data_IF_146755015110
#
_entry.id   IF_146755015110
#
_cell.length_a   1.000
_cell.length_b   1.000
_cell.length_c   1.000
_cell.angle_alpha   90.00
_cell.angle_beta   90.00
_cell.angle_gamma   90.00
#
_symmetry.space_group_name_H-M   'P 1'
#
loop_
_entity.id
_entity.type
_entity.pdbx_description
1 polymer ?
#
# COMPACT_ATOMS: atom_id res chain seq x y z
N UNK A 1 1.73 35.76 -41.94
CA UNK A 1 2.41 34.53 -42.49
C UNK A 1 3.95 34.66 -41.66
N UNK A 2 4.45 33.42 -42.08
CA UNK A 2 5.81 32.81 -41.47
C UNK A 2 5.62 32.63 -39.61
N UNK A 3 5.46 31.09 -39.61
CA UNK A 3 6.70 30.14 -39.97
C UNK A 3 7.76 30.02 -38.29
N UNK A 4 7.80 29.54 -37.57
CA UNK A 4 7.83 27.81 -37.49
C UNK A 4 9.45 28.36 -37.46
N UNK A 5 9.72 27.54 -36.28
CA UNK A 5 11.24 27.45 -35.97
C UNK A 5 11.25 26.88 -34.59
N UNK A 6 11.32 25.12 -34.85
CA UNK A 6 11.10 24.19 -33.95
C UNK A 6 12.95 24.35 -33.69
N UNK A 7 13.38 24.35 -32.45
CA UNK A 7 14.76 24.30 -32.36
C UNK A 7 15.00 22.66 -31.85
N UNK A 8 15.26 21.86 -33.08
CA UNK A 8 16.00 20.55 -32.66
C UNK A 8 17.14 20.49 -32.78
N UNK A 9 17.70 21.11 -31.87
CA UNK A 9 19.06 20.98 -31.24
C UNK A 9 19.34 19.89 -29.76
N UNK A 10 19.22 18.80 -29.61
CA UNK A 10 20.80 17.99 -29.69
C UNK A 10 20.36 16.60 -29.72
N UNK A 11 19.55 15.81 -30.71
CA UNK A 11 19.38 14.41 -30.78
C UNK A 11 20.71 13.55 -31.11
N UNK A 12 21.74 12.84 -29.96
CA UNK A 12 22.87 12.44 -29.92
C UNK A 12 22.77 11.21 -31.18
N UNK A 13 22.98 11.32 -32.48
CA UNK A 13 23.66 10.30 -33.57
C UNK A 13 24.27 9.22 -33.41
N UNK A 14 24.69 9.24 -32.09
CA UNK A 14 25.88 8.44 -31.66
C UNK A 14 26.02 7.02 -31.17
N UNK A 15 24.10 6.25 -31.32
CA UNK A 15 24.10 5.26 -30.31
C UNK A 15 23.44 4.32 -31.36
N UNK A 16 23.22 4.54 -32.67
CA UNK A 16 22.15 3.93 -33.71
C UNK A 16 23.54 3.16 -34.47
N UNK A 17 24.23 2.49 -34.05
CA UNK A 17 24.71 1.42 -34.95
C UNK A 17 25.53 0.33 -33.93
N UNK A 18 25.19 -1.04 -33.53
CA UNK A 18 25.99 -2.08 -33.47
C UNK A 18 25.05 -2.93 -32.72
N UNK A 19 25.30 -4.29 -33.51
CA UNK A 19 24.90 -5.61 -33.45
C UNK A 19 23.42 -6.30 -34.23
N UNK A 20 23.67 -5.71 -35.52
CA UNK A 20 22.97 -6.87 -36.33
C UNK A 20 23.56 -7.95 -36.56
N UNK A 21 22.68 -9.39 -35.80
CA UNK A 21 22.55 -10.57 -35.75
C UNK A 21 21.53 -11.35 -36.03
N UNK A 22 22.34 -11.98 -37.23
CA UNK A 22 21.03 -13.24 -38.11
C UNK A 22 19.83 -14.12 -37.55
N UNK A 23 18.62 -14.16 -37.79
CA UNK A 23 18.22 -15.68 -38.55
C UNK A 23 18.65 -16.79 -37.44
N UNK A 24 17.27 -17.33 -37.03
CA UNK A 24 17.24 -18.46 -37.14
C UNK A 24 15.54 -19.00 -36.74
N UNK A 25 14.79 -19.58 -37.50
CA UNK A 25 13.71 -19.93 -37.71
C UNK A 25 13.42 -21.47 -37.51
N UNK A 26 12.69 -22.08 -36.23
CA UNK A 26 12.18 -23.23 -36.41
C UNK A 26 11.03 -23.40 -34.89
N UNK A 27 10.07 -23.64 -35.40
CA UNK A 27 9.25 -24.39 -34.93
C UNK A 27 9.32 -26.05 -35.40
N UNK A 28 8.73 -27.34 -34.79
CA UNK A 28 7.10 -26.89 -33.80
C UNK A 28 7.45 -28.36 -32.64
N UNK A 29 6.43 -28.57 -32.39
CA UNK A 29 5.39 -29.84 -32.28
C UNK A 29 5.65 -30.68 -30.61
N UNK A 30 4.77 -30.95 -30.19
CA UNK A 30 4.09 -31.80 -29.43
C UNK A 30 4.72 -32.47 -28.13
N UNK A 31 3.72 -32.33 -27.13
CA UNK A 31 3.59 -33.54 -26.02
C UNK A 31 2.63 -33.35 -24.74
N UNK A 32 1.60 -34.37 -25.39
CA UNK A 32 0.30 -34.67 -24.80
C UNK A 32 -0.12 -35.42 -23.44
N UNK A 33 -0.60 -35.23 -22.89
CA UNK A 33 -1.54 -35.80 -21.87
C UNK A 33 -1.09 -36.58 -21.07
N UNK A 34 -1.28 -36.19 -19.52
CA UNK A 34 -1.53 -37.45 -18.81
C UNK A 34 -2.05 -37.21 -17.66
N UNK A 35 -3.63 -37.64 -18.16
CA UNK A 35 -4.55 -37.47 -17.28
C UNK A 35 -4.58 -39.31 -16.40
N UNK A 36 -4.52 -39.09 -14.96
CA UNK A 36 -4.72 -40.59 -14.30
C UNK A 36 -6.09 -40.36 -13.42
N UNK A 37 -7.02 -41.29 -14.30
CA UNK A 37 -8.35 -41.48 -13.12
C UNK A 37 -8.15 -42.36 -12.28
N UNK A 38 -8.48 -42.23 -11.03
CA UNK A 38 -8.14 -43.09 -9.91
C UNK A 38 -9.49 -43.56 -9.31
N UNK A 39 -10.70 -44.12 -9.85
CA UNK A 39 -11.58 -44.56 -9.32
C UNK A 39 -11.82 -45.71 -8.59
N UNK A 40 -12.65 -45.64 -7.34
CA UNK A 40 -13.29 -47.03 -6.90
C UNK A 40 -13.86 -46.40 -5.49
N UNK A 41 -15.01 -46.92 -6.25
CA UNK A 41 -16.19 -46.29 -4.99
C UNK A 41 -16.42 -47.50 -3.90
N UNK A 42 -17.74 -47.95 -3.68
CA UNK A 42 -18.98 -46.77 -2.99
C UNK A 42 -18.93 -47.46 -1.78
N UNK A 43 -19.77 -46.71 -0.59
CA UNK A 43 -21.17 -46.59 0.06
C UNK A 43 -21.66 -45.88 0.71
N UNK A 44 -22.88 -45.72 0.50
CA UNK A 44 -24.29 -44.84 1.32
C UNK A 44 -24.43 -45.05 2.57
N UNK A 45 -24.43 -44.30 3.58
CA UNK A 45 -25.52 -44.12 4.35
C UNK A 45 -25.64 -42.72 5.13
N UNK A 46 -26.93 -42.23 5.63
CA UNK A 46 -27.32 -40.62 6.07
C UNK A 46 -27.88 -40.67 7.72
N UNK A 47 -26.93 -39.99 8.35
CA UNK A 47 -27.38 -39.61 9.64
C UNK A 47 -26.46 -38.58 10.05
N UNK A 48 -27.12 -37.23 10.83
CA UNK A 48 -28.24 -36.87 11.47
C UNK A 48 -28.55 -35.15 10.89
N UNK A 49 -29.63 -34.80 10.86
CA UNK A 49 -29.70 -33.48 11.33
C UNK A 49 -29.76 -33.25 13.07
N UNK A 50 -28.90 -31.98 12.98
CA UNK A 50 -29.28 -31.54 14.78
C UNK A 50 -29.22 -29.81 14.47
N UNK A 51 -30.42 -29.31 15.14
CA UNK A 51 -30.32 -27.79 15.36
C UNK A 51 -29.42 -27.24 16.36
N UNK A 52 -28.73 -25.81 15.97
CA UNK A 52 -27.85 -25.43 17.14
C UNK A 52 -27.89 -23.88 16.84
N UNK A 53 -28.60 -23.08 17.52
CA UNK A 53 -28.53 -21.77 17.66
C UNK A 53 -26.82 -20.91 17.80
N UNK A 54 -26.91 -19.44 17.14
CA UNK A 54 -26.09 -18.86 17.62
C UNK A 54 -24.69 -18.40 17.83
N UNK A 55 -24.12 -17.12 17.59
CA UNK A 55 -23.41 -16.92 16.53
C UNK A 55 -21.78 -16.89 17.72
N UNK A 56 -20.67 -17.04 17.06
CA UNK A 56 -18.94 -17.08 17.74
C UNK A 56 -18.86 -15.72 17.50
N UNK A 57 -19.77 -14.93 18.44
CA UNK A 57 -18.54 -13.84 19.08
C UNK A 57 -16.91 -14.23 19.44
N UNK A 58 -15.93 -14.54 18.61
CA UNK A 58 -14.83 -13.90 18.83
C UNK A 58 -14.35 -13.44 19.55
N UNK A 59 -14.06 -12.99 21.04
CA UNK A 59 -13.60 -12.40 21.77
C UNK A 59 -12.28 -12.56 21.41
N UNK A 60 -11.06 -11.64 21.39
CA UNK A 60 -10.25 -11.77 21.08
C UNK A 60 -9.61 -11.03 23.05
N UNK A 61 -9.11 -12.42 23.39
CA UNK A 61 -8.41 -12.36 24.85
C UNK A 61 -7.34 -11.79 24.95
N UNK A 62 -6.72 -10.55 25.42
CA UNK A 62 -5.77 -9.75 26.10
C UNK A 62 -4.78 -10.76 25.61
N UNK A 63 -3.82 -9.58 25.20
CA UNK A 63 -1.75 -10.17 25.56
C UNK A 63 -1.14 -9.23 25.83
N UNK A 64 -0.52 -8.85 26.30
CA UNK A 64 -0.41 -7.60 27.52
C UNK A 64 0.66 -6.24 27.31
N UNK A 65 -0.18 -5.51 28.15
CA UNK A 65 0.92 -4.45 27.85
C UNK A 65 2.38 -4.54 28.10
N UNK A 66 3.12 -4.71 27.24
CA UNK A 66 4.91 -4.61 27.36
C UNK A 66 4.97 -2.69 27.42
N UNK A 67 5.40 -3.33 28.85
CA UNK A 67 6.34 -1.28 28.78
C UNK A 67 7.11 -1.38 28.08
N UNK A 68 7.02 0.15 26.95
CA UNK A 68 7.75 -0.14 25.82
C UNK A 68 9.45 0.91 26.41
N UNK A 69 10.14 -0.13 25.78
CA UNK A 69 11.77 0.39 25.49
C UNK A 69 12.15 1.38 25.31
N UNK A 70 12.01 3.08 25.48
CA UNK A 70 12.16 3.94 24.94
C UNK A 70 13.72 4.15 24.41
N UNK A 71 13.61 3.99 23.11
CA UNK A 71 14.56 3.89 22.45
C UNK A 71 14.80 2.74 21.11
N UNK A 72 14.31 1.92 20.99
CA UNK A 72 13.87 0.99 20.07
C UNK A 72 12.96 1.27 18.71
N UNK A 73 13.80 1.55 18.23
CA UNK A 73 12.87 2.09 16.92
C UNK A 73 12.25 0.68 16.38
N UNK A 74 10.90 1.23 16.02
CA UNK A 74 9.63 0.53 15.65
C UNK A 74 9.76 0.17 14.15
N UNK A 75 10.40 -1.13 13.43
CA UNK A 75 10.48 -1.47 12.00
C UNK A 75 8.95 -1.65 11.83
N UNK A 76 8.67 -0.81 10.54
CA UNK A 76 7.28 -1.56 9.66
C UNK A 76 8.18 -1.61 8.52
N UNK A 77 7.29 -2.49 7.68
CA UNK A 77 7.01 -2.50 6.16
C UNK A 77 5.80 -3.28 5.66
N UNK A 78 5.56 -2.36 5.08
CA UNK A 78 4.77 -2.10 3.53
C UNK A 78 5.01 -2.61 2.40
N UNK A 79 4.28 -3.20 1.35
CA UNK A 79 4.54 -3.78 0.30
C UNK A 79 2.92 -3.06 -0.53
N UNK A 80 3.29 -2.34 -1.30
CA UNK A 80 2.59 -2.00 -2.71
C UNK A 80 2.75 -3.37 -3.56
N UNK A 81 1.76 -3.81 -4.08
CA UNK A 81 1.31 -4.74 -4.99
C UNK A 81 1.08 -4.05 -6.32
N UNK A 82 -0.04 -3.90 -6.97
CA UNK A 82 -0.79 -3.39 -7.81
C UNK A 82 -1.56 -2.00 -7.06
N UNK A 83 -2.92 -2.10 -7.07
CA UNK A 83 -3.96 -1.41 -6.87
C UNK A 83 -4.09 -2.21 -4.73
N UNK A 84 -3.15 -2.35 -3.88
CA UNK A 84 -3.01 -2.83 -2.62
C UNK A 84 -2.31 -2.59 -1.81
N UNK A 85 -2.24 -2.84 -0.76
CA UNK A 85 -0.84 -2.54 0.30
C UNK A 85 -1.14 -3.99 1.55
N UNK A 86 0.15 -4.27 1.48
CA UNK A 86 0.24 -5.69 2.38
C UNK A 86 1.46 -4.89 3.53
N UNK A 87 1.04 -4.74 4.86
CA UNK A 87 -0.22 -5.27 4.95
C UNK A 87 -1.18 -3.97 4.88
N UNK A 88 -2.95 -4.20 5.09
CA UNK A 88 -3.86 -3.23 4.87
C UNK A 88 -3.71 -2.05 6.48
N UNK A 89 -3.27 -2.69 7.32
CA UNK A 89 -2.69 -2.57 8.34
C UNK A 89 -1.65 -1.88 9.50
N UNK A 90 -1.23 -0.90 9.51
CA UNK A 90 0.46 -0.81 10.30
C UNK A 90 -0.25 -0.01 11.69
N UNK A 91 0.64 -0.10 12.87
CA UNK A 91 0.89 0.40 14.00
C UNK A 91 2.03 0.76 14.48
N UNK A 92 2.00 2.05 15.02
CA UNK A 92 3.19 2.42 15.60
C UNK A 92 2.75 3.30 16.97
N UNK A 93 4.07 3.42 18.31
CA UNK A 93 3.71 4.01 19.08
C UNK A 93 3.96 5.34 18.95
N UNK A 94 3.15 6.24 19.52
CA UNK A 94 3.22 7.76 19.75
C UNK A 94 4.63 7.85 20.04
N UNK A 95 5.35 9.12 19.72
CA UNK A 95 6.75 9.33 20.57
C UNK A 95 8.09 8.63 20.09
N UNK A 96 8.02 7.56 19.30
CA UNK A 96 8.88 6.89 19.39
C UNK A 96 9.16 6.79 17.88
N UNK A 97 10.38 6.32 17.23
CA UNK A 97 11.25 6.63 16.15
C UNK A 97 10.00 5.25 15.44
N UNK A 98 10.12 5.39 14.24
CA UNK A 98 9.41 4.58 13.62
C UNK A 98 9.97 4.66 11.88
N UNK A 99 10.70 3.37 11.63
CA UNK A 99 11.41 2.93 10.17
C UNK A 99 10.38 2.16 9.39
N UNK A 100 9.90 2.77 8.32
CA UNK A 100 8.90 2.11 7.27
C UNK A 100 9.43 2.21 6.06
N UNK A 101 9.69 0.56 5.79
CA UNK A 101 10.01 0.44 4.40
C UNK A 101 9.31 0.01 4.11
N UNK A 102 8.88 1.16 2.73
CA UNK A 102 7.71 0.84 1.78
C UNK A 102 8.52 0.00 0.21
N UNK A 103 8.48 -0.92 -0.42
CA UNK A 103 8.79 -2.10 -0.76
C UNK A 103 7.68 -1.83 -1.71
N UNK A 104 7.68 -1.60 -3.44
CA UNK A 104 7.09 -2.10 -4.77
C UNK A 104 7.25 -2.90 -5.36
N UNK A 105 6.09 -3.95 -5.40
CA UNK A 105 6.40 -4.82 -6.25
C UNK A 105 5.43 -5.26 -7.35
N UNK A 106 4.48 -3.91 -7.23
CA UNK A 106 3.44 -3.66 -8.12
C UNK A 106 3.96 -3.35 -9.86
N UNK A 107 3.56 -3.42 -10.41
CA UNK A 107 3.86 -3.45 -12.45
C UNK A 107 4.34 -1.66 -12.55
N UNK A 108 3.95 -0.65 -11.90
CA UNK A 108 3.92 0.55 -12.37
C UNK A 108 4.66 1.40 -10.72
N UNK A 109 4.82 2.40 -10.83
CA UNK A 109 5.33 3.42 -9.34
C UNK A 109 4.41 3.43 -8.10
N UNK A 110 4.45 2.91 -6.86
CA UNK A 110 3.66 3.45 -5.84
C UNK A 110 4.38 4.35 -4.93
N UNK A 111 3.00 4.84 -4.48
CA UNK A 111 3.73 5.96 -3.59
C UNK A 111 2.72 5.53 -2.10
N UNK A 112 3.10 5.97 -0.68
CA UNK A 112 2.55 5.95 0.00
C UNK A 112 2.40 7.80 0.98
N UNK A 113 1.50 8.12 1.33
CA UNK A 113 1.53 9.04 2.25
C UNK A 113 0.69 8.58 3.73
N UNK A 114 0.78 9.01 4.43
CA UNK A 114 0.21 8.96 5.89
C UNK A 114 -1.23 10.45 6.37
N UNK A 115 -2.12 10.30 5.58
CA UNK A 115 -2.79 11.50 5.58
C UNK A 115 -3.22 12.27 7.07
N UNK A 116 -2.99 13.38 6.79
CA UNK A 116 -3.03 13.93 8.39
C UNK A 116 -2.39 13.65 9.52
N UNK A 117 -1.10 12.63 9.33
CA UNK A 117 -0.62 12.66 10.53
C UNK A 117 1.29 13.90 10.04
N UNK A 118 1.31 14.26 11.29
CA UNK A 118 2.41 15.17 11.27
C UNK A 118 3.58 14.15 11.84
N UNK A 119 4.49 14.49 11.90
CA UNK A 119 5.75 13.73 11.95
C UNK A 119 7.08 14.83 12.31
N UNK A 120 8.11 14.76 12.77
CA UNK A 120 9.10 14.85 13.35
C UNK A 120 10.49 14.27 13.18
N UNK A 121 11.57 14.80 13.19
CA UNK A 121 13.01 13.46 12.44
C UNK A 121 13.01 12.70 11.27
N UNK A 122 11.48 13.39 10.67
CA UNK A 122 11.65 12.76 9.02
C UNK A 122 13.03 12.99 8.42
N UNK A 123 13.32 11.45 7.95
CA UNK A 123 14.49 11.42 6.54
C UNK A 123 14.69 9.92 6.34
N UNK A 124 15.28 10.12 5.12
CA UNK A 124 14.92 9.08 3.96
C UNK A 124 16.33 8.36 4.09
N UNK A 125 16.50 6.93 4.65
CA UNK A 125 17.83 6.19 4.85
C UNK A 125 18.06 5.53 4.21
N UNK A 126 16.86 5.29 3.20
CA UNK A 126 17.57 4.63 1.71
C UNK A 126 16.55 4.95 0.81
N UNK A 127 17.04 5.91 0.07
CA UNK A 127 15.90 6.46 -1.40
C UNK A 127 16.11 5.28 -2.24
N UNK A 128 14.90 5.49 -3.17
CA UNK A 128 15.07 4.32 -4.42
C UNK A 128 15.73 4.40 -5.22
N UNK A 129 15.91 3.60 -5.89
CA UNK A 129 16.78 3.97 -7.51
C UNK A 129 16.01 4.69 -8.29
N UNK A 130 14.89 5.14 -8.21
CA UNK A 130 14.29 5.86 -9.67
C UNK A 130 12.77 6.41 -8.88
N UNK A 131 12.65 8.36 -8.74
CA UNK A 131 11.07 8.15 -8.60
C UNK A 131 10.44 8.86 -10.09
N UNK A 132 10.05 9.10 -10.15
CA UNK A 132 9.10 10.00 -11.00
C UNK A 132 9.26 11.68 -10.82
N UNK A 133 8.84 12.18 -11.35
CA UNK A 133 8.48 14.15 -11.54
C UNK A 133 7.87 14.41 -10.41
N UNK A 134 6.50 13.02 -10.82
CA UNK A 134 5.60 13.49 -9.74
C UNK A 134 5.70 12.80 -7.99
N UNK A 135 6.40 12.19 -8.08
CA UNK A 135 6.86 11.39 -6.91
C UNK A 135 7.58 12.37 -6.23
N UNK A 136 8.67 12.46 -6.68
CA UNK A 136 9.52 13.87 -6.37
C UNK A 136 9.00 15.12 -5.77
N UNK A 137 8.06 15.83 -6.67
CA UNK A 137 7.23 16.73 -6.37
C UNK A 137 6.44 16.49 -5.06
N UNK A 138 5.57 15.46 -5.30
CA UNK A 138 5.36 15.32 -3.92
C UNK A 138 5.66 14.58 -2.53
N UNK A 139 7.08 13.64 -2.71
CA UNK A 139 8.25 14.05 -1.88
C UNK A 139 8.41 15.24 -0.90
N UNK A 140 9.20 16.48 -1.81
CA UNK A 140 9.74 17.64 -1.34
C UNK A 140 8.36 18.37 -0.62
N UNK A 141 6.89 18.37 -1.34
CA UNK A 141 5.66 18.97 -0.67
C UNK A 141 5.71 18.52 0.82
N UNK A 142 5.50 16.54 0.85
CA UNK A 142 5.58 16.20 2.12
C UNK A 142 6.63 16.36 3.22
N UNK A 143 7.55 16.51 2.70
CA UNK A 143 8.69 16.99 3.90
C UNK A 143 8.69 18.29 4.45
N UNK A 144 8.45 19.37 3.28
CA UNK A 144 7.64 20.65 3.83
C UNK A 144 7.09 20.32 4.26
N UNK A 145 5.73 20.18 4.54
CA UNK A 145 4.61 19.86 5.59
C UNK A 145 4.91 18.71 6.58
N UNK A 146 5.90 18.06 7.14
CA UNK A 146 6.15 17.23 7.61
C UNK A 146 5.44 15.93 7.69
N UNK A 147 4.99 15.56 6.38
CA UNK A 147 4.15 14.60 5.97
C UNK A 147 4.83 13.08 5.91
N UNK A 148 4.83 12.16 6.91
CA UNK A 148 5.43 10.51 6.37
C UNK A 148 4.88 10.54 4.97
N UNK A 149 6.04 10.20 3.79
CA UNK A 149 5.84 9.93 2.16
C UNK A 149 6.83 9.20 2.05
N UNK A 150 6.51 7.85 1.23
CA UNK A 150 7.53 7.01 0.69
C UNK A 150 7.52 6.80 -0.94
N UNK A 151 8.22 6.68 -1.58
CA UNK A 151 7.75 6.07 -3.25
C UNK A 151 8.83 5.41 -3.24
N UNK A 152 8.58 4.35 -4.62
CA UNK A 152 9.39 3.60 -5.38
C UNK A 152 8.58 2.96 -6.43
N UNK A 153 9.60 2.97 -7.79
CA UNK A 153 9.17 2.22 -8.57
C UNK A 153 8.90 0.70 -8.64
N UNK A 154 8.61 0.00 -9.95
CA UNK A 154 8.72 -1.31 -10.01
C UNK A 154 9.29 -2.04 -9.29
N UNK A 155 9.58 -2.61 -8.51
CA UNK A 155 10.35 -4.08 -7.98
C UNK A 155 11.60 -2.86 -7.17
N UNK A 156 11.29 -1.89 -6.82
CA UNK A 156 12.16 -1.04 -6.03
C UNK A 156 11.45 -0.57 -4.52
N UNK A 157 12.22 -0.13 -3.72
CA UNK A 157 11.83 0.35 -1.76
C UNK A 157 12.64 1.47 -1.67
N UNK A 158 11.59 1.97 -0.93
CA UNK A 158 12.48 3.90 0.00
C UNK A 158 12.27 3.19 1.63
N UNK A 159 12.78 3.90 2.20
CA UNK A 159 13.04 3.28 3.71
C UNK A 159 13.08 4.58 4.29
N UNK A 160 12.16 4.96 5.08
CA UNK A 160 11.78 6.55 5.66
C UNK A 160 12.24 6.09 7.23
N UNK A 161 12.79 7.54 7.97
CA UNK A 161 12.50 7.20 9.31
C UNK A 161 11.54 8.33 9.80
N UNK A 162 10.91 8.32 10.92
CA UNK A 162 9.69 9.32 11.37
C UNK A 162 9.57 8.84 12.69
N UNK A 163 9.24 10.26 13.59
CA UNK A 163 8.34 9.81 14.77
C UNK A 163 6.96 10.75 14.79
N UNK A 164 6.13 9.74 15.19
CA UNK A 164 5.10 10.38 15.10
C UNK A 164 4.36 11.00 16.44
N UNK A 165 4.05 12.30 16.31
CA UNK A 165 4.00 13.22 17.16
C UNK A 165 2.30 12.77 18.32
N UNK A 166 1.61 12.88 17.43
CA UNK A 166 0.02 12.78 17.59
C UNK A 166 -0.65 11.13 17.57
N UNK A 167 -1.34 10.61 18.58
CA UNK A 167 -1.83 9.68 18.86
C UNK A 167 -3.37 9.74 18.23
N UNK A 168 -3.45 8.03 17.55
CA UNK A 168 -4.74 8.31 16.86
C UNK A 168 -5.03 7.55 15.39
N UNK A 169 -5.77 7.30 14.93
CA UNK A 169 -6.17 6.55 13.36
C UNK A 169 -6.14 7.51 12.02
N UNK A 170 -5.40 6.87 11.47
CA UNK A 170 -4.75 7.82 9.78
C UNK A 170 -5.33 6.89 9.16
N UNK A 171 -5.61 7.02 7.85
CA UNK A 171 -5.54 6.73 6.49
C UNK A 171 -3.88 6.70 6.25
N UNK A 172 -4.00 5.75 5.36
CA UNK A 172 -2.23 5.97 4.25
C UNK A 172 -3.29 5.50 3.13
N UNK A 173 -2.82 6.25 1.79
CA UNK A 173 -3.02 6.14 0.68
C UNK A 173 -2.12 6.02 -0.49
N UNK A 174 -2.13 5.93 -1.36
CA UNK A 174 -1.31 5.91 -2.85
C UNK A 174 -1.91 7.00 -3.65
N UNK A 175 -1.15 7.80 -3.89
CA UNK A 175 -1.50 9.76 -4.66
C UNK A 175 -1.27 8.77 -6.05
N UNK A 176 -1.07 8.39 -6.65
CA UNK A 176 -1.21 8.02 -7.90
C UNK A 176 -2.52 7.75 -8.48
N UNK A 177 -2.59 8.85 -9.44
CA UNK A 177 -4.50 9.28 -9.66
C UNK A 177 -5.20 7.62 -10.08
N UNK A 178 -6.21 7.83 -9.46
CA UNK A 178 -6.87 6.44 -9.37
C UNK A 178 -6.98 5.59 -8.49
N UNK A 179 -5.28 5.47 -7.82
CA UNK A 179 -5.50 4.27 -7.13
C UNK A 179 -6.24 4.18 -5.50
N UNK A 180 -5.77 5.47 -4.76
CA UNK A 180 -7.13 5.62 -3.62
C UNK A 180 -8.38 5.48 -4.04
N UNK A 181 -8.82 5.93 -5.16
CA UNK A 181 -10.51 5.88 -5.05
C UNK A 181 -10.20 4.56 -5.64
N UNK A 182 -9.74 3.72 -6.56
CA UNK A 182 -9.96 2.11 -6.52
C UNK A 182 -9.55 1.54 -4.89
N UNK A 183 -9.47 1.97 -4.22
CA UNK A 183 -9.35 1.55 -3.12
C UNK A 183 -7.39 0.99 -2.05
N UNK A 184 -6.98 1.13 -3.09
CA UNK A 184 -5.27 1.90 -2.63
C UNK A 184 -4.83 2.30 -1.02
N UNK A 185 -5.06 1.77 -0.07
CA UNK A 185 -5.24 2.54 0.94
C UNK A 185 -5.66 1.74 1.80
N UNK A 186 -5.17 2.24 3.78
CA UNK A 186 -5.20 1.25 4.51
C UNK A 186 -4.79 1.77 5.79
N UNK A 187 -4.88 1.45 6.66
CA UNK A 187 -5.03 2.35 8.01
C UNK A 187 -3.59 2.15 8.98
N UNK A 188 -3.29 3.39 9.41
CA UNK A 188 -2.10 3.56 10.46
C UNK A 188 -2.92 4.14 11.77
N UNK A 189 -2.51 3.45 13.00
CA UNK A 189 -2.76 3.61 14.55
C UNK A 189 -1.52 3.89 15.26
N UNK A 190 -1.59 5.05 15.62
CA UNK A 190 -0.51 5.58 16.68
C UNK A 190 -1.28 5.03 18.09
N UNK A 191 -0.37 4.35 18.83
CA UNK A 191 -1.02 3.79 20.08
C UNK A 191 -0.30 4.85 20.70
N UNK A 192 -1.12 5.40 21.59
CA UNK A 192 -0.41 6.48 23.13
C UNK A 192 -1.63 6.84 23.87
N UNK A 193 -1.18 7.26 25.39
CA UNK A 193 -2.23 8.06 25.81
C UNK A 193 -3.24 8.96 24.99
N UNK A 194 -3.16 9.60 24.07
CA UNK A 194 -4.34 10.31 23.13
C UNK A 194 -5.22 9.00 21.62
N UNK A 195 -4.77 7.64 21.85
CA UNK A 195 -5.63 7.20 21.08
C UNK A 195 -6.65 6.90 21.24
N UNK A 196 -8.00 8.22 21.31
CA UNK A 196 -9.37 7.83 21.66
C UNK A 196 -9.37 7.41 20.25
N UNK A 197 -9.85 6.29 20.00
CA UNK A 197 -10.81 6.13 18.79
C UNK A 197 -11.80 6.84 18.31
N UNK A 198 -11.53 7.75 17.21
CA UNK A 198 -12.44 8.62 16.23
C UNK A 198 -13.71 7.94 16.39
N UNK A 199 -14.58 8.13 17.04
CA UNK A 199 -16.24 8.02 16.96
C UNK A 199 -16.65 7.49 15.82
N UNK A 200 -17.04 6.26 15.60
CA UNK A 200 -18.65 6.66 14.43
C UNK A 200 -19.03 7.37 13.80
N UNK A 201 -19.18 7.69 12.91
CA UNK A 201 -19.90 8.68 11.99
C UNK A 201 -21.31 8.20 12.28
N UNK A 202 -21.56 8.91 13.44
CA UNK A 202 -23.40 8.97 13.71
C UNK A 202 -24.00 9.91 12.40
N UNK A 203 -24.66 8.46 12.29
CA UNK A 203 -26.07 8.56 11.18
C UNK A 203 -27.11 9.89 11.64
N UNK A 204 -26.97 10.63 10.72
CA UNK A 204 -27.86 11.70 10.55
C UNK A 204 -28.75 11.06 9.96
N UNK A 205 -30.14 10.30 10.28
CA UNK A 205 -31.46 10.47 10.12
C UNK A 205 -31.78 11.53 9.89
N UNK A 206 -32.34 11.47 8.17
CA UNK A 206 -33.31 12.21 7.93
C UNK A 206 -34.68 12.03 7.88
N UNK A 207 -34.69 12.49 9.14
CA UNK A 207 -36.45 12.11 9.30
C UNK A 207 -37.09 13.92 9.23
N UNK A 208 -37.18 14.56 8.19
CA UNK A 208 -37.77 15.68 7.90
C UNK A 208 -39.35 15.26 7.64
N UNK A 209 -40.03 15.69 8.45
CA UNK A 209 -41.39 15.43 9.06
C UNK A 209 -42.08 17.28 8.45
N UNK A 210 -43.11 17.18 6.94
CA UNK A 210 -43.53 17.46 6.31
C UNK A 210 -44.95 18.53 6.94
N UNK A 211 -45.25 19.49 6.70
CA UNK A 211 -46.20 20.50 7.28
C UNK A 211 -47.62 19.73 6.69
N UNK A 212 -48.82 19.76 6.94
CA UNK A 212 -50.08 19.89 6.50
C UNK A 212 -50.63 21.14 6.12
N UNK A 213 -50.97 21.29 4.57
CA UNK A 213 -51.45 22.66 4.07
C UNK A 213 -52.75 21.89 3.49
#
# INVERSE_FOLDING_TARGET
>A
MALDQIDSTTMNRRSLLKRAGLLGLTLPAAGALLSACGTNGPDMSPAQMEKGSRPQTASVSGAPLAAAAAGSVTELTVTALDLKFEPAQLSAPANQPVRLTFINKGAIEHDIEILGLTVDGLSTVTPPKAMSDRATGLHDEATAKKLAYAAAGSGDQMVIEFTPTAAGSFEFACLVPGHREAGMKGSFTVTGDGATAGSSHDAMDHSVPMPAG
#
